data_IF_650097949483
#
_entry.id   IF_650097949483
#
_cell.length_a   1.000
_cell.length_b   1.000
_cell.length_c   1.000
_cell.angle_alpha   90.00
_cell.angle_beta   90.00
_cell.angle_gamma   90.00
#
_symmetry.space_group_name_H-M   'P 1'
#
loop_
_entity.id
_entity.type
_entity.pdbx_description
1 polymer ?
#
# COMPACT_ATOMS: atom_id res chain seq x y z
N UNK A 1 2.71 -12.55 21.77
CA UNK A 1 2.51 -11.67 20.71
C UNK A 1 3.63 -10.87 20.09
N UNK A 2 3.84 -10.59 18.51
CA UNK A 2 4.64 -10.34 17.95
C UNK A 2 5.06 -8.62 17.91
N UNK A 3 3.66 -8.37 18.10
CA UNK A 3 3.51 -6.47 18.51
C UNK A 3 1.99 -6.23 19.09
N UNK A 4 2.54 -5.42 19.62
CA UNK A 4 1.15 -4.79 20.22
C UNK A 4 0.28 -3.36 19.35
N UNK A 5 0.72 -3.34 18.51
CA UNK A 5 -0.20 -2.78 17.19
C UNK A 5 0.96 -3.23 15.73
N UNK A 6 0.08 -2.72 14.57
CA UNK A 6 0.50 -2.86 13.42
C UNK A 6 0.19 -2.01 12.46
N UNK A 7 0.93 -1.99 11.45
CA UNK A 7 0.43 -1.36 10.02
C UNK A 7 -0.73 -1.51 9.74
N UNK A 8 -0.61 -2.96 9.01
CA UNK A 8 -1.53 -3.72 8.24
C UNK A 8 -2.82 -4.19 8.86
N UNK A 9 -3.38 -3.99 10.56
CA UNK A 9 -4.39 -4.10 11.46
C UNK A 9 -4.83 -2.27 10.94
N UNK A 10 -4.27 -1.60 10.90
CA UNK A 10 -4.87 -0.12 10.99
C UNK A 10 -4.91 0.53 9.88
N UNK A 11 -4.26 0.03 8.27
CA UNK A 11 -4.50 0.11 7.12
C UNK A 11 -5.98 -0.81 6.64
N UNK A 12 -6.15 -1.80 7.13
CA UNK A 12 -7.64 -2.12 6.60
C UNK A 12 -8.71 -1.69 7.40
N UNK A 13 -8.31 -1.38 8.86
CA UNK A 13 -9.74 -0.55 9.29
C UNK A 13 -9.80 0.90 8.71
N UNK A 14 -8.86 1.08 8.26
CA UNK A 14 -9.28 2.59 7.34
C UNK A 14 -10.03 2.39 6.13
N UNK A 15 -9.62 1.09 5.31
CA UNK A 15 -9.98 0.51 4.09
C UNK A 15 -11.61 0.83 4.75
N UNK A 16 -11.99 -0.19 5.25
CA UNK A 16 -13.44 -0.57 5.85
C UNK A 16 -14.19 1.04 6.29
N UNK A 17 -13.60 1.91 6.77
CA UNK A 17 -14.14 2.73 7.02
C UNK A 17 -14.65 3.89 6.31
N UNK A 18 -13.28 3.37 4.96
CA UNK A 18 -13.38 4.47 4.22
C UNK A 18 -15.08 3.76 3.25
N UNK A 19 -15.31 2.81 2.76
CA UNK A 19 -16.46 2.66 2.28
C UNK A 19 -17.68 2.63 2.95
N UNK A 20 -17.43 2.15 4.34
CA UNK A 20 -18.78 2.73 5.40
C UNK A 20 -18.88 4.55 5.54
N UNK A 21 -17.96 5.41 5.14
CA UNK A 21 -18.37 6.63 5.07
C UNK A 21 -18.88 6.89 4.13
N UNK A 22 -18.28 6.46 2.80
CA UNK A 22 -18.98 6.54 1.52
C UNK A 22 -20.34 6.24 1.23
N UNK A 23 -21.14 5.41 1.90
CA UNK A 23 -22.44 5.39 1.65
C UNK A 23 -23.21 5.66 3.26
N UNK A 24 -22.87 6.08 4.29
CA UNK A 24 -23.30 6.74 5.66
C UNK A 24 -23.24 8.20 5.33
N UNK A 25 -21.85 8.85 5.23
CA UNK A 25 -21.64 10.02 5.56
C UNK A 25 -21.78 10.41 6.99
N UNK A 26 -21.31 8.88 7.42
CA UNK A 26 -21.51 9.44 9.20
C UNK A 26 -20.40 10.29 9.63
N UNK A 27 -20.45 10.74 10.73
CA UNK A 27 -19.51 11.94 10.91
C UNK A 27 -18.74 11.54 11.80
N UNK A 28 -19.10 10.68 12.50
CA UNK A 28 -18.17 9.81 13.84
C UNK A 28 -16.93 9.40 12.60
N UNK A 29 -18.02 8.48 11.81
CA UNK A 29 -16.78 7.73 10.83
C UNK A 29 -15.59 8.27 10.01
N UNK A 30 -16.44 9.59 9.91
CA UNK A 30 -15.51 10.78 9.15
C UNK A 30 -13.90 11.27 10.10
N UNK A 31 -14.11 11.33 11.15
CA UNK A 31 -13.66 11.78 12.48
C UNK A 31 -12.55 10.48 12.43
N UNK A 32 -12.83 9.54 12.80
CA UNK A 32 -12.26 8.30 13.04
C UNK A 32 -11.00 8.50 11.26
N UNK A 33 -11.81 8.48 10.08
CA UNK A 33 -10.50 8.44 9.15
C UNK A 33 -9.91 9.22 9.20
N UNK A 34 -9.84 10.25 9.78
CA UNK A 34 -9.02 11.89 9.67
C UNK A 34 -7.99 11.56 11.05
N UNK A 35 -8.37 10.88 12.10
CA UNK A 35 -7.55 10.57 13.05
C UNK A 35 -6.73 9.27 12.34
N UNK A 36 -7.11 8.32 12.11
CA UNK A 36 -6.20 7.44 11.16
C UNK A 36 -4.87 7.73 10.29
N UNK A 37 -5.87 8.63 9.45
CA UNK A 37 -4.44 9.83 8.17
C UNK A 37 -3.21 10.36 9.27
N UNK A 38 -3.75 11.03 10.55
CA UNK A 38 -3.29 11.22 11.27
C UNK A 38 -1.86 10.64 12.00
N UNK A 39 -2.18 9.06 12.68
CA UNK A 39 -1.52 8.56 12.88
C UNK A 39 -0.93 8.00 11.75
N UNK A 40 -0.99 7.67 10.33
CA UNK A 40 -0.16 6.79 9.20
C UNK A 40 0.71 8.21 9.12
N UNK A 41 0.69 9.27 9.15
CA UNK A 41 1.50 10.16 8.72
C UNK A 41 2.39 11.01 9.91
N UNK A 42 2.20 10.72 11.35
CA UNK A 42 2.84 10.77 12.42
C UNK A 42 3.47 9.62 13.22
N UNK A 43 3.10 8.75 12.85
CA UNK A 43 3.08 7.45 13.38
C UNK A 43 3.83 6.24 13.06
N UNK A 44 3.14 6.20 11.80
CA UNK A 44 3.40 4.87 10.67
C UNK A 44 4.40 5.29 10.01
N UNK A 45 4.05 6.53 8.94
CA UNK A 45 5.13 7.01 7.87
C UNK A 45 6.57 7.61 8.43
N UNK A 46 8.05 6.93 7.78
CA UNK A 46 9.30 7.37 8.35
C UNK A 46 9.64 8.06 7.23
N UNK A 47 9.49 9.63 7.24
CA UNK A 47 10.17 9.98 6.09
C UNK A 47 11.56 10.14 6.14
N UNK A 48 12.37 10.13 6.90
CA UNK A 48 13.75 9.32 6.25
C UNK A 48 14.11 7.90 5.45
N UNK A 49 13.37 7.22 5.95
CA UNK A 49 13.47 6.05 4.94
C UNK A 49 12.44 5.92 4.02
N UNK A 50 11.80 7.28 3.62
CA UNK A 50 10.64 7.16 2.84
C UNK A 50 9.54 5.75 2.52
N UNK A 51 9.30 5.19 3.92
CA UNK A 51 8.39 4.05 3.94
C UNK A 51 7.90 4.33 5.11
N UNK A 52 6.96 2.88 4.91
CA UNK A 52 6.43 2.67 6.36
C UNK A 52 7.06 1.62 7.46
N UNK A 53 6.69 1.86 8.57
CA UNK A 53 6.95 1.07 9.53
C UNK A 53 5.99 0.11 9.63
N UNK A 54 6.01 -1.30 10.68
CA UNK A 54 5.02 -2.00 9.82
C UNK A 54 4.58 -2.88 11.62
N UNK A 55 5.19 -2.73 12.55
CA UNK A 55 5.30 -3.79 13.94
C UNK A 55 5.86 -2.48 14.89
N UNK A 56 4.73 -2.22 16.04
CA UNK A 56 4.91 -1.16 17.00
C UNK A 56 4.83 -2.08 18.26
N UNK A 57 5.25 -1.03 19.49
CA UNK A 57 5.10 -1.38 20.23
C UNK A 57 3.98 -0.79 20.73
N UNK A 58 3.20 -0.47 22.22
CA UNK A 58 2.34 0.76 22.86
C UNK A 58 2.23 1.64 22.34
N UNK A 59 3.78 2.57 22.64
CA UNK A 59 4.10 3.69 22.23
C UNK A 59 4.32 4.44 20.63
N UNK A 60 4.34 3.03 20.00
CA UNK A 60 4.80 3.23 18.15
C UNK A 60 5.81 3.34 18.14
N UNK A 61 6.59 2.64 19.31
CA UNK A 61 8.35 2.61 19.18
C UNK A 61 8.19 1.20 18.18
N UNK A 62 9.11 1.27 16.80
CA UNK A 62 8.89 0.65 15.84
C UNK A 62 10.07 -0.81 16.39
N UNK A 63 9.87 -1.88 16.32
CA UNK A 63 10.25 -3.10 17.33
C UNK A 63 11.25 -3.87 15.99
N UNK A 64 10.78 -4.10 15.06
CA UNK A 64 11.86 -4.98 13.73
C UNK A 64 12.00 -3.44 12.32
N UNK A 65 12.93 -4.02 11.74
CA UNK A 65 13.14 -3.41 11.08
C UNK A 65 13.12 -4.43 9.46
N UNK A 66 11.69 -3.88 9.37
CA UNK A 66 10.86 -4.63 8.10
C UNK A 66 10.29 -3.59 6.84
N UNK A 67 10.93 -3.41 5.53
CA UNK A 67 9.82 -3.25 4.65
C UNK A 67 9.51 -3.72 4.15
N UNK A 68 8.19 -3.48 4.19
CA UNK A 68 6.84 -4.11 3.23
C UNK A 68 6.65 -3.77 2.13
N UNK A 69 7.32 -4.11 0.96
CA UNK A 69 6.54 -3.42 -0.75
C UNK A 69 5.39 -3.19 -0.96
N UNK A 70 4.43 -4.67 -0.90
CA UNK A 70 3.10 -4.68 -0.50
C UNK A 70 2.52 -4.08 0.04
N UNK A 71 2.87 -3.69 1.21
CA UNK A 71 1.85 -3.00 2.24
C UNK A 71 1.98 -1.45 1.83
N UNK A 72 3.34 -1.08 1.30
CA UNK A 72 3.40 0.73 0.97
C UNK A 72 2.42 0.83 -0.53
N UNK A 73 2.45 0.35 -0.78
CA UNK A 73 1.63 0.38 -2.54
C UNK A 73 0.40 0.60 -2.10
N UNK A 74 0.09 -0.65 -1.59
CA UNK A 74 -1.51 -0.52 -0.80
C UNK A 74 -1.44 0.57 -0.14
N UNK A 75 -1.26 1.21 1.25
CA UNK A 75 -1.24 1.95 1.58
C UNK A 75 -1.40 3.33 0.79
N UNK A 76 -0.54 3.07 -0.05
CA UNK A 76 -0.43 4.92 -1.22
C UNK A 76 -1.81 4.78 -1.76
N UNK A 77 -2.52 3.67 -2.62
CA UNK A 77 -3.73 4.17 -3.39
C UNK A 77 -4.89 4.06 -2.25
N UNK A 78 -4.95 3.09 -0.94
CA UNK A 78 -6.09 3.05 0.04
C UNK A 78 -6.46 4.56 0.63
N UNK A 79 -4.77 5.26 0.97
CA UNK A 79 -5.48 6.97 1.64
C UNK A 79 -5.54 7.89 0.58
N UNK A 80 -5.19 7.43 -0.65
CA UNK A 80 -5.63 8.22 -1.90
C UNK A 80 -7.05 7.96 -1.97
N UNK A 81 -7.62 7.12 -2.25
CA UNK A 81 -8.88 6.34 -2.07
C UNK A 81 -9.05 7.21 -0.81
N UNK A 82 -9.76 7.15 0.55
CA UNK A 82 -9.95 7.32 1.38
C UNK A 82 -10.12 9.07 1.72
N UNK A 83 -8.76 9.78 1.28
CA UNK A 83 -8.51 11.19 1.13
C UNK A 83 -10.07 12.15 -0.16
N UNK A 84 -10.04 10.85 -1.13
CA UNK A 84 -11.12 11.66 -2.31
C UNK A 84 -12.88 11.41 -1.84
N UNK A 85 -12.75 10.12 -0.83
CA UNK A 85 -14.32 10.01 -0.21
C UNK A 85 -14.47 10.40 0.89
N UNK A 86 -13.57 11.21 1.72
CA UNK A 86 -13.61 11.82 2.59
C UNK A 86 -13.86 13.52 2.04
N UNK A 87 -13.27 14.36 1.02
CA UNK A 87 -13.60 14.76 0.44
C UNK A 87 -12.63 16.50 1.24
N UNK A 88 -11.68 15.69 2.17
CA UNK A 88 -11.70 17.33 2.41
C UNK A 88 -9.79 18.13 2.61
N UNK A 89 -9.60 19.04 1.83
CA UNK A 89 -8.92 19.57 1.23
C UNK A 89 -7.62 19.54 2.17
N UNK A 90 -7.42 19.47 3.25
CA UNK A 90 -6.16 19.89 4.31
C UNK A 90 -5.78 17.97 4.47
N UNK A 91 -6.70 17.17 4.59
CA UNK A 91 -6.31 15.82 4.28
C UNK A 91 -5.82 15.23 2.92
N UNK A 92 -6.14 15.90 1.88
CA UNK A 92 -5.60 15.56 0.45
C UNK A 92 -4.20 15.95 0.75
N UNK A 93 -4.14 17.35 0.87
CA UNK A 93 -2.83 18.35 1.00
C UNK A 93 -1.45 17.70 2.27
N UNK A 94 -2.03 16.55 3.25
CA UNK A 94 -1.61 16.48 4.34
C UNK A 94 -0.79 14.70 3.52
N UNK A 95 -1.58 14.14 2.97
CA UNK A 95 -1.45 12.67 2.48
C UNK A 95 -0.99 12.36 1.14
N UNK A 96 -1.06 13.15 0.24
CA UNK A 96 -0.61 13.30 -1.34
C UNK A 96 0.74 12.97 -1.23
N UNK A 97 1.81 13.49 -0.57
CA UNK A 97 3.07 13.92 -0.65
C UNK A 97 3.48 12.33 -0.13
N UNK A 98 2.76 12.18 1.08
CA UNK A 98 3.76 10.74 1.62
C UNK A 98 3.05 9.60 0.64
N UNK A 99 1.76 9.48 -0.17
CA UNK A 99 1.37 8.22 -0.95
C UNK A 99 2.09 8.32 -2.08
N UNK A 100 2.37 9.40 -2.43
CA UNK A 100 3.61 9.50 -3.63
C UNK A 100 4.25 9.18 -3.60
N UNK A 101 5.41 9.52 -2.39
CA UNK A 101 6.53 8.90 -1.77
C UNK A 101 6.53 7.31 -1.24
N UNK A 102 5.61 6.87 -0.93
CA UNK A 102 5.62 5.58 -0.55
C UNK A 102 5.36 4.62 -2.20
N UNK A 103 4.68 5.02 -3.30
CA UNK A 103 4.58 5.00 -4.94
C UNK A 103 5.87 4.51 -5.44
N UNK A 104 6.84 5.97 -5.67
CA UNK A 104 8.15 6.27 -6.06
C UNK A 104 8.94 5.25 -5.93
N UNK A 105 8.88 5.32 -4.27
CA UNK A 105 10.09 4.22 -3.48
C UNK A 105 9.79 2.86 -3.72
N UNK A 106 8.81 2.53 -3.66
CA UNK A 106 8.49 0.93 -4.20
C UNK A 106 8.88 0.83 -5.18
N UNK A 107 8.43 1.46 -6.14
CA UNK A 107 8.77 1.59 -8.07
C UNK A 107 10.25 1.46 -8.10
N UNK A 108 11.41 2.42 -7.35
CA UNK A 108 12.42 2.43 -7.43
C UNK A 108 13.11 1.40 -7.12
N UNK A 109 12.78 0.62 -5.81
CA UNK A 109 13.44 -0.41 -4.92
C UNK A 109 13.01 -1.64 -5.28
N UNK A 110 12.11 -2.03 -5.33
CA UNK A 110 11.62 -3.12 -5.29
C UNK A 110 11.16 -4.03 -6.70
N UNK A 111 10.69 -2.76 -7.53
CA UNK A 111 9.80 -3.28 -9.03
C UNK A 111 11.08 -3.93 -9.81
N UNK A 112 11.15 -4.48 -10.40
CA UNK A 112 12.36 -5.28 -11.44
C UNK A 112 12.02 -5.09 -12.83
N UNK A 113 10.91 -4.39 -12.97
CA UNK A 113 10.43 -3.98 -14.68
C UNK A 113 9.30 -4.69 -14.80
N UNK A 114 9.15 -6.03 -14.28
CA UNK A 114 8.01 -7.11 -14.72
C UNK A 114 7.20 -7.48 -13.13
N UNK A 115 7.78 -7.42 -12.27
CA UNK A 115 7.04 -7.63 -10.82
C UNK A 115 7.48 -7.09 -9.90
N UNK A 116 6.77 -7.41 -8.36
CA UNK A 116 7.05 -6.69 -7.02
C UNK A 116 7.60 -7.65 -6.45
N UNK A 117 8.86 -7.49 -6.06
CA UNK A 117 9.46 -8.01 -4.49
C UNK A 117 8.74 -7.80 -3.01
N UNK A 118 8.41 -9.09 -2.15
CA UNK A 118 7.42 -8.79 -1.41
C UNK A 118 7.89 -8.39 -0.26
N UNK A 119 9.20 -7.85 0.35
CA UNK A 119 9.57 -7.04 1.39
C UNK A 119 10.92 -7.52 1.88
N UNK A 120 11.56 -6.26 2.85
CA UNK A 120 12.90 -6.76 3.08
C UNK A 120 13.08 -6.54 4.40
N UNK A 121 14.12 -7.46 5.23
CA UNK A 121 14.08 -7.51 6.67
C UNK A 121 15.04 -7.52 7.35
N UNK A 122 16.01 -6.57 7.92
CA UNK A 122 16.61 -6.44 8.35
C UNK A 122 17.72 -6.39 6.92
N UNK A 123 17.73 -5.52 5.96
CA UNK A 123 18.24 -5.33 5.01
C UNK A 123 18.47 -6.77 3.99
N UNK A 124 17.82 -7.65 4.17
CA UNK A 124 17.61 -9.31 3.25
C UNK A 124 16.32 -8.90 2.53
N UNK A 125 16.75 -8.79 1.29
CA UNK A 125 15.17 -8.81 0.27
C UNK A 125 14.65 -10.67 0.40
N UNK A 126 13.44 -10.73 0.21
CA UNK A 126 12.72 -12.19 0.28
C UNK A 126 12.07 -11.27 -1.19
N UNK A 127 12.87 -11.78 -2.45
CA UNK A 127 12.06 -11.75 -3.78
C UNK A 127 11.01 -12.75 -4.28
N UNK A 128 10.52 -13.51 -3.68
CA UNK A 128 9.16 -14.59 -3.59
C UNK A 128 8.45 -13.04 -4.12
N UNK A 129 7.39 -13.63 -5.19
CA UNK A 129 6.11 -12.91 -5.74
C UNK A 129 4.31 -13.39 -5.39
N UNK A 130 4.20 -12.51 -4.10
CA UNK A 130 3.25 -13.26 -3.55
C UNK A 130 2.01 -12.43 -4.07
N UNK A 131 0.99 -13.09 -4.14
CA UNK A 131 -0.10 -13.58 -5.37
C UNK A 131 -0.87 -11.46 -4.96
N UNK A 132 -1.48 -11.19 -3.42
CA UNK A 132 -1.64 -10.33 -3.00
C UNK A 132 -0.93 -9.14 -3.29
N UNK A 133 0.44 -9.51 -3.19
CA UNK A 133 1.54 -8.34 -3.22
C UNK A 133 1.58 -7.29 -4.95
N UNK A 134 1.15 -8.74 -5.87
CA UNK A 134 1.31 -8.14 -7.12
C UNK A 134 0.13 -7.51 -7.46
N UNK A 135 -1.39 -8.15 -7.12
CA UNK A 135 -2.48 -7.54 -7.37
C UNK A 135 -2.44 -5.73 -7.20
N UNK A 136 -1.78 -5.49 -5.67
CA UNK A 136 -2.00 -4.14 -4.86
C UNK A 136 -1.23 -3.28 -5.97
N UNK A 137 0.06 -3.88 -6.70
CA UNK A 137 1.12 -3.34 -7.08
C UNK A 137 0.31 -2.73 -8.60
N UNK A 138 -0.65 -3.66 -9.11
CA UNK A 138 -1.34 -3.17 -10.64
C UNK A 138 -2.38 -1.79 -9.91
N UNK A 139 -2.89 -2.06 -8.86
CA UNK A 139 -3.85 -0.50 -8.55
C UNK A 139 -2.82 -0.16 -8.11
N UNK A 140 -1.92 0.00 -6.98
CA UNK A 140 -1.13 1.14 -6.92
C UNK A 140 -0.31 2.28 -7.77
N UNK A 141 0.40 1.48 -8.37
CA UNK A 141 0.73 2.03 -10.14
C UNK A 141 -0.02 2.66 -10.85
N UNK A 142 -1.06 2.15 -11.04
CA UNK A 142 -2.43 2.42 -11.68
C UNK A 142 -3.23 3.78 -11.11
N UNK A 143 -3.23 3.71 -10.17
CA UNK A 143 -3.77 4.89 -9.11
C UNK A 143 -2.49 6.27 -9.14
N UNK A 144 -1.18 6.31 -9.18
CA UNK A 144 -0.25 6.86 -9.16
C UNK A 144 -0.35 7.63 -10.62
N UNK A 145 -0.32 6.72 -11.63
CA UNK A 145 -0.80 7.24 -13.04
C UNK A 145 -2.08 7.88 -13.18
N UNK A 146 -3.10 7.42 -12.95
CA UNK A 146 -4.35 8.74 -12.82
C UNK A 146 -4.06 9.70 -12.23
N UNK A 147 -3.54 10.07 -10.81
CA UNK A 147 -2.74 11.25 -10.51
C UNK A 147 -2.15 12.07 -11.32
N UNK A 148 -1.13 11.53 -11.75
CA UNK A 148 -0.20 11.79 -12.69
C UNK A 148 0.43 11.17 -13.88
N UNK A 149 -0.78 11.96 -14.94
CA UNK A 149 -0.54 10.67 -16.02
C UNK A 149 0.59 11.27 -17.14
N UNK A 150 1.50 12.38 -16.97
CA UNK A 150 2.80 12.70 -17.40
C UNK A 150 3.93 11.51 -16.71
N UNK A 151 3.56 10.54 -15.99
CA UNK A 151 3.91 9.68 -15.58
C UNK A 151 4.07 8.48 -16.14
N UNK A 152 4.51 8.24 -17.15
CA UNK A 152 4.25 7.14 -17.99
C UNK A 152 4.56 5.85 -17.49
N UNK A 153 5.37 5.78 -17.09
CA UNK A 153 6.49 4.85 -16.17
C UNK A 153 5.74 4.16 -15.35
N UNK A 154 4.89 4.34 -14.41
CA UNK A 154 3.20 3.90 -13.86
C UNK A 154 2.07 3.00 -14.65
N UNK A 155 2.26 3.74 -15.74
CA UNK A 155 1.08 2.72 -16.35
C UNK A 155 1.73 1.62 -17.30
N UNK A 156 3.27 1.78 -17.54
CA UNK A 156 3.66 0.55 -18.33
C UNK A 156 4.40 -0.26 -17.14
N UNK A 157 4.75 0.26 -16.00
CA UNK A 157 4.73 -0.79 -14.83
C UNK A 157 3.65 -1.48 -14.49
N UNK A 158 2.10 -0.96 -14.14
CA UNK A 158 0.76 -1.55 -13.94
C UNK A 158 0.54 -2.83 -14.99
N UNK A 159 0.53 -2.26 -16.70
CA UNK A 159 0.87 -3.66 -17.44
C UNK A 159 1.70 -4.45 -17.17
N UNK A 160 2.92 -4.42 -17.39
CA UNK A 160 3.77 -5.19 -17.00
C UNK A 160 4.22 -6.32 -15.50
N UNK A 161 3.23 -5.81 -14.95
CA UNK A 161 2.53 -6.14 -13.62
C UNK A 161 1.93 -7.11 -13.60
N UNK A 162 0.28 -6.69 -14.80
CA UNK A 162 -0.74 -7.37 -15.50
C UNK A 162 -0.13 -8.46 -15.97
N UNK A 163 0.46 -8.62 -16.68
CA UNK A 163 0.98 -9.39 -18.03
C UNK A 163 2.15 -10.56 -16.95
N UNK A 164 2.19 -10.10 -16.07
CA UNK A 164 2.87 -11.25 -14.55
C UNK A 164 2.29 -11.99 -13.98
N UNK A 165 1.25 -11.40 -13.65
CA UNK A 165 0.22 -12.27 -13.03
C UNK A 165 -0.79 -13.09 -14.04
N UNK A 166 -0.93 -12.85 -15.09
CA UNK A 166 -1.83 -13.58 -16.00
C UNK A 166 -0.95 -14.48 -16.79
N UNK A 167 0.96 -14.98 -16.71
CA UNK A 167 1.86 -15.22 -16.90
C UNK A 167 1.99 -16.30 -16.07
N UNK A 168 2.29 -15.93 -14.38
CA UNK A 168 2.44 -17.08 -12.97
C UNK A 168 2.06 -17.19 -12.09
N UNK A 169 1.39 -15.91 -12.00
CA UNK A 169 0.22 -16.11 -10.62
C UNK A 169 -1.31 -16.50 -11.11
N UNK A 170 -1.80 -16.45 -12.07
CA UNK A 170 -2.93 -17.28 -12.33
C UNK A 170 -2.59 -18.48 -12.19
N UNK A 171 -3.52 -19.73 -11.71
CA UNK A 171 -3.26 -21.04 -11.94
C UNK A 171 -4.36 -21.63 -13.02
N UNK A 172 -3.79 -21.79 -14.13
CA UNK A 172 -4.63 -22.22 -15.61
C UNK A 172 -5.55 -23.44 -15.01
N UNK A 173 -5.15 -24.41 -13.88
CA UNK A 173 -5.82 -26.02 -14.02
C UNK A 173 -7.39 -25.51 -13.74
N UNK A 174 -8.19 -26.19 -13.96
CA UNK A 174 -9.93 -25.82 -14.40
C UNK A 174 -10.26 -26.01 -12.38
N UNK A 175 -10.86 -25.16 -12.54
CA UNK A 175 -10.82 -24.85 -10.93
C UNK A 175 -10.19 -24.10 -10.04
N UNK A 176 -8.72 -24.02 -10.36
CA UNK A 176 -7.99 -23.25 -9.57
C UNK A 176 -8.35 -21.70 -9.53
N UNK A 177 -7.39 -21.28 -8.47
CA UNK A 177 -7.84 -19.29 -8.85
C UNK A 177 -6.56 -19.25 -9.34
N UNK A 178 -5.66 -18.63 -7.95
CA UNK A 178 -4.24 -18.20 -8.03
C UNK A 178 -3.45 -18.98 -7.40
N UNK A 179 -1.97 -18.69 -7.79
CA UNK A 179 -0.97 -19.71 -6.43
C UNK A 179 -0.46 -18.40 -5.48
N UNK A 180 -0.39 -19.28 -4.49
CA UNK A 180 -0.14 -18.25 -3.49
C UNK A 180 1.14 -17.24 -3.56
N UNK A 181 2.10 -17.97 -3.89
CA UNK A 181 3.70 -17.45 -4.16
C UNK A 181 3.58 -18.30 -5.58
N UNK A 182 5.06 -17.41 -6.05
CA UNK A 182 5.93 -17.92 -7.47
C UNK A 182 7.52 -17.53 -7.43
N UNK A 183 8.42 -17.91 -7.82
CA UNK A 183 9.76 -17.56 -7.64
C UNK A 183 10.10 -16.85 -9.16
#
# INVERSE_FOLDING_TARGET
>A
VLAEKTMNTLLHVFGAYTEFYRVSHDEEVGERLKWIMDVFADKVYNPQLKRQEVFFDKNYNTIIDLYSYGHDIETAWLMDRGVEVLGDAHYKEKMSPITETLAENVYKVAFDGHSLANECCKGEVNDHRIWWVQAETVIGFLNEYQKHPQKENFLEASEAEWEFIKEHVIDKRTGSEWFWEVN
#
